data_IF_448141928217
#
_entry.id   IF_448141928217
#
_cell.length_a   1.000
_cell.length_b   1.000
_cell.length_c   1.000
_cell.angle_alpha   90.00
_cell.angle_beta   90.00
_cell.angle_gamma   90.00
#
_symmetry.space_group_name_H-M   'P 1'
#
loop_
_entity.id
_entity.type
_entity.pdbx_description
1 polymer ?
#
# COMPACT_ATOMS: atom_id res chain seq x y z
N UNK A 1 6.52 -2.07 -12.46
CA UNK A 1 5.11 -2.47 -13.32
C UNK A 1 4.52 -2.14 -12.13
N UNK A 2 4.12 -2.66 -10.76
CA UNK A 2 3.01 -2.68 -10.00
C UNK A 2 3.32 -1.56 -9.15
N UNK A 3 4.52 -0.98 -8.58
CA UNK A 3 4.69 0.09 -8.12
C UNK A 3 4.60 1.19 -9.03
N UNK A 4 4.08 1.23 -10.23
CA UNK A 4 3.68 2.07 -11.50
C UNK A 4 2.36 2.13 -11.55
N UNK A 5 1.60 1.16 -11.44
CA UNK A 5 0.54 0.66 -11.44
C UNK A 5 -0.58 1.46 -9.86
N UNK A 6 0.32 1.44 -8.94
CA UNK A 6 0.00 1.94 -7.94
C UNK A 6 -0.09 3.41 -7.79
N UNK A 7 1.10 4.24 -8.64
CA UNK A 7 1.28 5.54 -8.86
C UNK A 7 0.35 6.16 -9.94
N UNK A 8 -0.12 4.81 -11.17
CA UNK A 8 -1.43 5.64 -11.50
C UNK A 8 -2.98 5.90 -11.18
N UNK A 9 -3.20 4.88 -10.20
CA UNK A 9 -4.32 4.72 -9.46
C UNK A 9 -4.64 5.66 -8.26
N UNK A 10 -3.12 5.99 -7.64
CA UNK A 10 -3.09 7.41 -6.57
C UNK A 10 -2.94 8.47 -7.22
N UNK A 11 -2.55 8.81 -8.38
CA UNK A 11 -1.95 10.28 -8.66
C UNK A 11 -2.91 10.43 -10.24
N UNK A 12 -2.60 9.74 -10.88
CA UNK A 12 -2.78 9.88 -13.09
C UNK A 12 -3.14 8.65 -13.37
N UNK A 13 -4.58 8.31 -13.76
CA UNK A 13 -4.77 7.66 -14.49
C UNK A 13 -4.13 7.53 -16.04
N UNK A 14 -3.76 8.41 -16.21
CA UNK A 14 -3.14 8.38 -18.22
C UNK A 14 -1.93 7.52 -17.62
N UNK A 15 -0.66 7.24 -16.53
CA UNK A 15 -0.07 6.41 -16.30
C UNK A 15 -0.50 4.91 -16.27
N UNK A 16 -1.58 4.64 -16.66
CA UNK A 16 -1.63 3.33 -16.99
C UNK A 16 -2.02 2.91 -18.39
N UNK A 17 -0.89 3.45 -19.33
CA UNK A 17 -1.05 3.52 -20.88
C UNK A 17 -0.79 1.46 -21.28
N UNK A 18 -0.99 1.50 -22.87
CA UNK A 18 -0.94 0.27 -22.83
C UNK A 18 0.24 -0.34 -22.99
N UNK A 19 0.94 0.37 -22.92
CA UNK A 19 2.11 -0.36 -22.79
C UNK A 19 3.01 -0.94 -20.92
N UNK A 20 2.19 -0.11 -20.09
CA UNK A 20 2.31 -0.09 -18.91
C UNK A 20 1.23 -1.88 -18.44
N UNK A 21 -0.14 -1.60 -19.43
CA UNK A 21 -1.37 -2.69 -19.29
C UNK A 21 -0.41 -4.08 -19.75
N UNK A 22 0.14 -4.42 -21.11
CA UNK A 22 0.94 -5.16 -21.33
C UNK A 22 1.70 -5.68 -20.62
N UNK A 23 2.73 -5.15 -19.75
CA UNK A 23 4.15 -5.29 -18.67
C UNK A 23 3.28 -6.23 -17.47
N UNK A 24 2.09 -5.63 -17.48
CA UNK A 24 1.24 -6.30 -16.13
C UNK A 24 0.78 -7.14 -16.60
N UNK A 25 0.40 -7.48 -17.43
CA UNK A 25 -0.43 -8.63 -18.15
C UNK A 25 0.38 -10.30 -18.73
N UNK A 26 1.87 -9.98 -18.23
CA UNK A 26 2.62 -10.71 -18.33
C UNK A 26 3.39 -11.21 -16.97
N UNK A 27 3.05 -10.45 -15.86
CA UNK A 27 3.42 -11.28 -14.49
C UNK A 27 1.69 -11.94 -13.79
N UNK A 28 0.64 -10.95 -14.09
CA UNK A 28 -0.37 -10.82 -13.25
C UNK A 28 -1.55 -11.16 -14.55
N UNK A 29 -2.71 -12.36 -14.12
CA UNK A 29 -3.72 -12.42 -14.37
C UNK A 29 -4.48 -11.19 -14.12
N UNK A 30 -5.75 -11.23 -15.30
CA UNK A 30 -6.77 -10.50 -15.03
C UNK A 30 -7.59 -10.70 -13.52
N UNK A 31 -7.90 -11.50 -12.87
CA UNK A 31 -8.26 -11.58 -11.29
C UNK A 31 -6.94 -10.89 -10.23
N UNK A 32 -6.45 -11.49 -10.76
CA UNK A 32 -5.02 -11.21 -9.51
C UNK A 32 -4.54 -9.29 -10.08
N UNK A 33 -4.73 -8.93 -10.86
CA UNK A 33 -4.83 -6.95 -11.60
C UNK A 33 -5.85 -6.51 -10.50
N UNK A 34 -6.91 -6.85 -11.05
CA UNK A 34 -8.11 -6.65 -10.10
C UNK A 34 -7.76 -6.21 -8.51
N UNK A 35 -7.62 -7.50 -8.08
CA UNK A 35 -7.30 -8.00 -6.47
C UNK A 35 -6.25 -6.93 -6.18
N UNK A 36 -4.77 -6.60 -6.80
CA UNK A 36 -3.98 -5.78 -6.49
C UNK A 36 -4.59 -4.24 -6.61
N UNK A 37 -5.20 -3.99 -7.45
CA UNK A 37 -5.91 -2.55 -8.01
C UNK A 37 -6.69 -2.53 -6.59
N UNK A 38 -7.53 -3.04 -6.20
CA UNK A 38 -8.27 -3.13 -4.92
C UNK A 38 -7.67 -2.90 -3.74
N UNK A 39 -6.77 -3.75 -3.38
CA UNK A 39 -5.57 -3.51 -2.10
C UNK A 39 -4.92 -2.09 -2.06
N UNK A 40 -4.49 -1.71 -3.35
CA UNK A 40 -3.95 0.04 -3.34
C UNK A 40 -4.87 0.67 -2.96
N UNK A 41 -5.74 0.70 -3.18
CA UNK A 41 -6.60 1.71 -3.62
C UNK A 41 -7.51 1.90 -2.07
N UNK A 42 -7.71 0.54 -1.51
CA UNK A 42 -7.99 0.86 -0.12
C UNK A 42 -7.24 1.05 0.76
N UNK A 43 -5.72 0.96 0.89
CA UNK A 43 -5.02 0.69 2.16
C UNK A 43 -4.44 2.12 1.56
N UNK A 44 -4.41 2.70 0.33
CA UNK A 44 -4.12 4.31 0.35
C UNK A 44 -5.34 5.46 0.74
N UNK A 45 -6.40 4.85 0.57
CA UNK A 45 -7.86 5.55 0.95
C UNK A 45 -7.72 5.63 2.43
N UNK A 46 -7.28 4.11 3.45
CA UNK A 46 -7.67 4.42 4.92
C UNK A 46 -5.78 5.64 5.19
N UNK A 47 -4.87 5.28 4.08
CA UNK A 47 -3.54 6.25 4.68
C UNK A 47 -4.01 7.98 4.58
N UNK A 48 -4.76 8.16 3.24
CA UNK A 48 -5.15 9.53 2.78
C UNK A 48 -6.45 10.11 3.96
N UNK A 49 -7.25 9.11 4.23
CA UNK A 49 -8.26 9.58 5.55
C UNK A 49 -7.20 10.10 6.34
N UNK A 50 -6.91 8.83 7.29
CA UNK A 50 -5.77 9.27 8.91
C UNK A 50 -5.01 10.47 8.17
N UNK A 51 -4.44 11.04 7.37
CA UNK A 51 -3.83 11.90 7.30
C UNK A 51 -4.52 13.16 7.08
N UNK A 52 -6.00 13.24 6.45
CA UNK A 52 -6.92 14.35 6.51
C UNK A 52 -7.36 14.96 8.16
N UNK A 53 -6.99 13.70 8.66
CA UNK A 53 -7.81 14.07 10.19
C UNK A 53 -6.46 14.05 11.33
N UNK A 54 -5.36 14.82 10.61
CA UNK A 54 -4.23 14.64 11.49
C UNK A 54 -3.93 13.70 12.36
N UNK A 55 -4.68 12.43 12.15
CA UNK A 55 -3.91 11.57 13.02
C UNK A 55 -2.89 11.22 13.21
N UNK A 56 -1.84 10.73 14.27
CA UNK A 56 -0.63 10.69 14.54
C UNK A 56 -0.32 9.28 14.79
N UNK A 57 0.92 8.58 14.92
CA UNK A 57 1.06 7.14 14.87
C UNK A 57 0.32 6.44 16.66
N UNK A 58 -0.24 5.74 16.77
CA UNK A 58 -0.66 5.24 18.19
C UNK A 58 -1.84 6.16 18.42
N UNK A 59 -2.38 7.39 17.90
CA UNK A 59 -3.59 7.67 18.63
C UNK A 59 -4.70 7.30 18.26
N UNK A 60 -4.93 6.17 17.39
CA UNK A 60 -6.30 5.24 17.33
C UNK A 60 -5.71 3.98 17.61
N UNK A 61 -6.32 3.25 18.45
CA UNK A 61 -6.42 1.86 18.65
C UNK A 61 -5.14 1.40 19.47
N UNK A 62 -4.27 2.47 20.30
CA UNK A 62 -3.20 3.07 21.13
C UNK A 62 -2.70 1.81 21.86
N UNK A 63 -4.10 1.16 22.62
CA UNK A 63 -3.74 -0.59 23.41
C UNK A 63 -3.21 -1.67 22.18
N UNK A 64 -2.70 -1.24 21.06
CA UNK A 64 -2.60 -2.64 20.27
C UNK A 64 -1.36 -2.47 19.42
N UNK A 65 -0.74 -3.52 19.42
CA UNK A 65 0.41 -3.46 18.94
C UNK A 65 0.51 -4.23 17.42
N UNK A 66 -1.07 -4.51 16.90
CA UNK A 66 -1.15 -4.72 15.53
C UNK A 66 -0.81 -3.74 14.58
N UNK A 67 -0.02 -4.63 13.46
CA UNK A 67 0.69 -3.50 12.41
C UNK A 67 2.39 -2.88 13.35
N UNK A 68 2.97 -3.05 14.48
CA UNK A 68 4.04 -2.88 14.72
C UNK A 68 5.21 -3.96 14.39
N UNK A 69 6.54 -3.34 13.54
CA UNK A 69 7.53 -4.46 13.48
C UNK A 69 7.62 -4.91 14.64
N UNK A 70 8.11 -5.88 14.92
CA UNK A 70 8.75 -6.61 16.34
C UNK A 70 10.09 -5.75 16.84
N UNK A 71 9.83 -5.39 17.91
CA UNK A 71 10.73 -4.53 18.88
C UNK A 71 11.90 -5.64 18.75
N UNK A 72 13.40 -5.01 17.98
CA UNK A 72 14.97 -5.61 17.71
C UNK A 72 14.97 -6.51 18.96
N UNK A 73 15.53 -7.93 20.00
CA UNK A 73 15.58 -7.70 20.89
C UNK A 73 17.14 -7.41 20.99
N UNK A 74 17.01 -6.45 22.20
CA UNK A 74 18.48 -5.81 22.83
C UNK A 74 19.51 -6.93 22.76
N UNK A 75 20.57 -7.21 22.21
CA UNK A 75 21.44 -8.05 22.27
C UNK A 75 22.16 -6.97 23.54
N UNK A 76 21.67 -7.75 24.71
CA UNK A 76 22.93 -7.48 26.05
C UNK A 76 23.46 -8.18 26.06
N UNK A 77 24.64 -8.09 25.21
CA UNK A 77 26.53 -8.06 24.99
C UNK A 77 26.75 -7.56 26.27
N UNK A 78 27.27 -8.91 27.41
CA UNK A 78 28.32 -8.44 28.07
C UNK A 78 29.48 -9.85 27.60
#
# INVERSE_FOLDING_TARGET
>A
MALTYASAIVWNAEIADEALWAKLGRHFSNPELVELGFFIALTLGQQRWIKTLGIGHREVLADTTAGLAPTPTATTGV
#
